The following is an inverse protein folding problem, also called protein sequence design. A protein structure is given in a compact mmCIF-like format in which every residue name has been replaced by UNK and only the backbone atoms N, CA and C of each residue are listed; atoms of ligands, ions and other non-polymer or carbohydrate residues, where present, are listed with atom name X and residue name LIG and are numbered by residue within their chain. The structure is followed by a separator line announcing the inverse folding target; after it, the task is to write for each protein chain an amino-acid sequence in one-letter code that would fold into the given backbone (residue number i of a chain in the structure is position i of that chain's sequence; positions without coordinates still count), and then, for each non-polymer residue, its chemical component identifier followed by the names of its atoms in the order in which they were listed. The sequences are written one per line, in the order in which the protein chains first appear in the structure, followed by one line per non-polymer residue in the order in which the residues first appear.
data_IF_186540322098
#
_entry.id   IF_186540322098
#
_cell.length_a   1.000
_cell.length_b   1.000
_cell.length_c   1.000
_cell.angle_alpha   90.00
_cell.angle_beta   90.00
_cell.angle_gamma   90.00
#
_symmetry.space_group_name_H-M   'P 1'
#
loop_
_entity.id
_entity.type
_entity.pdbx_description
1 polymer ?
#
# COMPACT_ATOMS: atom_id res chain seq x y z
N UNK A 1 3.46 -2.30 51.59
CA UNK A 1 3.34 -3.24 50.33
C UNK A 1 2.92 -2.70 49.08
N UNK A 2 3.92 -2.20 48.34
CA UNK A 2 3.62 -1.46 46.92
C UNK A 2 3.85 -2.61 46.25
N UNK A 3 2.25 -2.56 45.33
CA UNK A 3 2.37 -3.69 44.25
C UNK A 3 2.80 -2.68 43.35
N UNK A 4 4.17 -3.30 42.91
CA UNK A 4 4.61 -3.40 41.16
C UNK A 4 3.65 -3.98 40.09
N UNK A 5 2.77 -3.52 40.08
CA UNK A 5 2.52 -4.23 38.27
C UNK A 5 2.98 -3.79 37.46
N UNK A 6 3.56 -5.15 36.77
CA UNK A 6 4.40 -4.69 35.46
C UNK A 6 3.85 -4.15 34.42
N UNK A 7 4.70 -3.17 33.67
CA UNK A 7 3.73 -2.22 32.90
C UNK A 7 3.91 -3.75 31.40
N UNK A 8 2.78 -3.56 30.24
CA UNK A 8 3.11 -4.59 29.68
C UNK A 8 3.94 -3.80 29.06
N UNK A 9 4.72 -4.11 27.39
CA UNK A 9 5.33 -4.18 26.87
C UNK A 9 4.77 -3.51 25.46
N UNK A 10 5.60 -2.55 25.15
CA UNK A 10 5.31 -2.28 23.70
C UNK A 10 4.77 -3.33 22.97
N UNK A 11 3.61 -3.72 22.29
CA UNK A 11 3.18 -4.43 21.39
C UNK A 11 4.12 -4.42 19.65
N UNK A 12 5.46 -5.17 19.56
CA UNK A 12 6.04 -4.97 18.88
C UNK A 12 5.73 -5.36 17.20
N UNK A 13 4.75 -5.99 17.14
CA UNK A 13 4.28 -6.84 16.12
C UNK A 13 3.06 -5.56 15.52
N UNK A 14 2.57 -4.60 16.26
CA UNK A 14 1.91 -3.13 15.64
C UNK A 14 2.27 -2.72 14.08
N UNK A 15 3.56 -2.10 14.74
CA UNK A 15 4.42 -1.21 13.73
C UNK A 15 4.85 -1.94 12.06
N UNK A 16 5.18 -3.29 12.31
CA UNK A 16 5.51 -3.95 10.99
C UNK A 16 4.06 -4.39 10.47
N UNK A 17 3.07 -4.60 10.73
CA UNK A 17 1.89 -5.00 10.16
C UNK A 17 1.59 -3.61 9.32
N UNK A 18 1.89 -2.53 10.02
CA UNK A 18 1.49 -1.81 9.15
C UNK A 18 2.16 -0.66 8.15
N UNK A 19 3.46 -0.68 8.51
CA UNK A 19 4.40 -0.73 7.26
C UNK A 19 4.44 -1.94 6.50
N UNK A 20 4.24 -3.01 6.42
CA UNK A 20 4.16 -4.23 5.69
C UNK A 20 2.74 -3.37 4.70
N UNK A 21 1.89 -2.85 5.08
CA UNK A 21 0.71 -2.62 4.41
C UNK A 21 0.94 -1.18 3.51
N UNK A 22 1.54 -0.64 4.43
CA UNK A 22 1.86 0.75 3.53
C UNK A 22 2.89 0.27 2.62
N UNK A 23 3.67 -0.31 2.42
CA UNK A 23 4.49 -0.92 1.85
C UNK A 23 3.65 -1.18 0.38
N UNK A 24 2.79 -2.46 0.72
CA UNK A 24 2.06 -3.15 -0.36
C UNK A 24 1.44 -1.94 -1.10
N UNK A 25 0.64 -1.13 -0.89
CA UNK A 25 -0.08 -0.10 -1.33
C UNK A 25 0.49 0.93 -2.31
N UNK A 26 2.19 0.97 -1.59
CA UNK A 26 2.61 1.73 -2.80
C UNK A 26 2.99 0.83 -3.72
N UNK A 27 3.67 -0.65 -3.49
CA UNK A 27 3.94 -1.27 -4.73
C UNK A 27 2.51 -1.23 -5.86
N UNK A 28 1.38 -1.60 -5.18
CA UNK A 28 0.15 -2.02 -5.99
C UNK A 28 -0.01 -0.55 -6.90
N UNK A 29 -0.05 0.93 -6.41
CA UNK A 29 -0.13 1.84 -7.18
C UNK A 29 0.83 2.65 -7.98
N UNK A 30 2.20 1.61 -7.69
CA UNK A 30 2.89 1.57 -8.73
C UNK A 30 3.03 0.38 -10.04
N UNK A 31 2.26 -0.69 -9.66
CA UNK A 31 2.30 -1.52 -10.60
C UNK A 31 0.79 -0.84 -11.41
N UNK A 32 -0.06 -0.46 -10.72
CA UNK A 32 -1.15 0.19 -11.43
C UNK A 32 -0.57 1.15 -12.48
N UNK A 33 0.01 2.25 -11.89
CA UNK A 33 0.80 2.77 -13.03
C UNK A 33 1.29 2.45 -14.13
N UNK A 34 2.37 1.71 -13.63
CA UNK A 34 2.83 0.72 -14.49
C UNK A 34 1.87 0.04 -15.80
N UNK A 35 1.26 -0.74 -15.50
CA UNK A 35 -0.14 -0.93 -15.94
C UNK A 35 -0.38 -0.22 -17.53
N UNK A 36 -1.06 1.50 -16.74
CA UNK A 36 -1.08 2.28 -17.52
C UNK A 36 -0.54 2.80 -18.21
N UNK A 37 0.84 2.99 -18.34
CA UNK A 37 1.78 3.43 -19.39
C UNK A 37 2.28 2.34 -20.07
N UNK A 38 2.04 1.44 -19.88
CA UNK A 38 2.70 0.13 -20.81
C UNK A 38 1.43 -0.17 -21.77
N UNK A 39 0.09 1.05 -22.03
CA UNK A 39 -0.40 1.18 -23.02
C UNK A 39 0.19 1.13 -24.45
N UNK A 40 -0.41 0.15 -25.61
CA UNK A 40 0.44 -0.44 -26.82
C UNK A 40 -0.13 0.63 -27.81
N UNK A 41 -0.56 1.76 -27.30
CA UNK A 41 -0.77 2.51 -28.35
C UNK A 41 -1.31 4.22 -27.58
N UNK A 42 -0.84 5.11 -28.37
CA UNK A 42 -0.78 6.13 -27.74
C UNK A 42 -2.43 6.55 -28.44
N UNK A 43 -3.68 7.18 -27.38
CA UNK A 43 -4.98 7.15 -27.39
C UNK A 43 -5.24 8.82 -27.11
N UNK A 44 -5.25 9.42 -28.69
CA UNK A 44 -5.88 10.60 -28.54
C UNK A 44 -6.67 11.38 -27.56
N UNK A 45 -7.47 10.55 -27.32
CA UNK A 45 -8.42 11.52 -26.48
C UNK A 45 -8.43 10.90 -24.80
N UNK A 46 -7.03 10.35 -24.73
CA UNK A 46 -7.14 10.41 -23.20
C UNK A 46 -6.65 11.60 -22.68
N UNK A 47 -7.73 11.77 -21.47
CA UNK A 47 -8.11 13.11 -20.82
C UNK A 47 -6.07 12.82 -20.42
N UNK A 48 -5.98 14.50 -20.29
CA UNK A 48 -4.85 14.76 -19.52
C UNK A 48 -4.21 14.85 -18.22
N UNK A 49 -5.45 13.90 -17.58
CA UNK A 49 -5.49 14.15 -15.96
C UNK A 49 -5.03 13.36 -15.65
N UNK A 50 -3.50 12.87 -15.52
CA UNK A 50 -2.37 12.07 -15.08
C UNK A 50 -2.69 12.10 -13.23
N UNK A 51 -2.91 13.70 -13.28
CA UNK A 51 -3.13 13.83 -11.39
C UNK A 51 -4.23 13.10 -11.09
N UNK A 52 -5.13 12.94 -11.72
CA UNK A 52 -6.50 12.57 -11.12
C UNK A 52 -6.52 11.09 -10.81
N UNK A 53 -5.57 10.36 -11.93
CA UNK A 53 -5.42 8.85 -12.02
C UNK A 53 -4.58 8.34 -11.15
N UNK A 54 -3.41 9.00 -10.72
CA UNK A 54 -2.55 8.86 -10.01
C UNK A 54 -3.22 9.38 -8.28
N UNK A 55 -4.49 9.87 -8.14
CA UNK A 55 -4.91 9.93 -7.03
C UNK A 55 -6.09 8.51 -6.99
N UNK A 56 -6.42 8.70 -8.01
CA UNK A 56 -7.15 7.16 -7.72
C UNK A 56 -6.16 6.23 -8.00
N UNK A 57 -5.79 5.50 -8.36
CA UNK A 57 -4.56 4.58 -7.95
C UNK A 57 -4.07 4.63 -6.53
N UNK A 58 -3.48 5.40 -5.75
CA UNK A 58 -3.43 5.78 -4.63
C UNK A 58 -4.60 4.77 -3.73
N UNK A 59 -5.85 5.65 -3.79
CA UNK A 59 -6.96 5.44 -3.16
C UNK A 59 -7.12 3.55 -3.17
N UNK A 60 -7.38 3.39 -4.87
CA UNK A 60 -7.22 1.79 -4.89
C UNK A 60 -6.22 1.10 -4.71
N UNK A 61 -5.45 1.32 -4.13
CA UNK A 61 -4.12 0.66 -3.40
C UNK A 61 -4.16 0.19 -2.22
N UNK A 62 -4.74 1.48 -1.70
CA UNK A 62 -5.00 1.32 -0.29
C UNK A 62 -5.78 0.51 0.42
N UNK A 63 -6.59 0.09 -0.95
CA UNK A 63 -8.26 -0.53 -0.56
C UNK A 63 -7.84 -2.22 -0.65
N UNK A 64 -6.77 -1.93 -1.88
CA UNK A 64 -6.44 -3.45 -2.09
C UNK A 64 -5.28 -3.97 -1.06
N UNK A 65 -4.48 -3.29 -0.49
CA UNK A 65 -3.53 -3.89 0.78
C UNK A 65 -4.02 -4.08 1.87
N UNK A 66 -5.44 -3.62 2.18
CA UNK A 66 -6.24 -3.78 3.01
C UNK A 66 -6.77 -5.32 2.65
N UNK A 67 -7.54 -5.32 1.59
CA UNK A 67 -8.61 -6.29 1.36
C UNK A 67 -8.06 -7.41 1.29
N UNK A 68 -7.25 -7.38 0.43
CA UNK A 68 -6.68 -8.54 -0.52
C UNK A 68 -5.19 -8.18 -0.40
N UNK A 69 -4.48 -8.71 0.95
CA UNK A 69 -2.74 -8.24 0.47
C UNK A 69 -2.36 -9.28 -0.53
N UNK A 70 -1.10 -9.14 -1.47
CA UNK A 70 -0.88 -9.53 -2.35
C UNK A 70 0.52 -10.47 -1.45
N UNK A 71 0.59 -10.27 -0.31
CA UNK A 71 1.55 -10.94 0.59
C UNK A 71 3.19 -10.86 0.05
N UNK A 72 3.44 -9.18 -0.73
CA UNK A 72 4.43 -9.29 -1.21
C UNK A 72 5.84 -8.81 -0.24
N UNK A 73 5.11 -8.04 1.22
CA UNK A 73 5.92 -7.52 1.90
C UNK A 73 6.52 -8.67 2.82
N UNK A 74 5.56 -9.85 2.95
CA UNK A 74 5.91 -11.21 3.80
C UNK A 74 7.30 -11.91 2.94
N UNK A 75 7.58 -11.84 1.55
CA UNK A 75 8.56 -12.17 0.76
C UNK A 75 10.03 -11.43 1.15
N UNK A 76 10.08 -9.93 1.81
CA UNK A 76 11.21 -9.31 1.85
C UNK A 76 12.24 -9.98 3.44
N UNK A 77 12.43 -11.07 3.61
CA UNK A 77 12.74 -11.31 4.62
C UNK A 77 14.54 -11.09 5.13
#
# INVERSE_FOLDING_TARGET
MLRTHPQPLPEEGGGQRTVARDFEALFIAQMLKAARSAQLTDDPLAPDDGAFRDAQDRDLAQRLATAAPLGVAKLLK
#
